data_IF_515846781888
#
_entry.id   IF_515846781888
#
_cell.length_a   1.000
_cell.length_b   1.000
_cell.length_c   1.000
_cell.angle_alpha   90.00
_cell.angle_beta   90.00
_cell.angle_gamma   90.00
#
_symmetry.space_group_name_H-M   'P 1'
#
loop_
_entity.id
_entity.type
_entity.pdbx_description
1 polymer ?
#
# COMPACT_ATOMS: atom_id res chain seq x y z
N UNK A 1 15.13 -15.30 18.80
CA UNK A 1 14.55 -14.50 20.34
C UNK A 1 13.86 -13.22 20.25
N UNK A 2 12.11 -13.45 20.44
CA UNK A 2 11.20 -13.13 20.25
C UNK A 2 11.07 -11.77 21.01
N UNK A 3 11.50 -10.89 20.66
CA UNK A 3 11.00 -9.38 21.08
C UNK A 3 9.52 -8.67 21.14
N UNK A 4 9.52 -9.15 22.79
CA UNK A 4 7.57 -9.15 22.88
C UNK A 4 7.21 -7.40 22.21
N UNK A 5 6.69 -7.31 21.83
CA UNK A 5 6.42 -5.70 22.08
C UNK A 5 4.69 -5.81 22.53
N UNK A 6 5.00 -5.62 24.25
CA UNK A 6 4.57 -5.89 25.20
C UNK A 6 2.93 -5.48 24.78
N UNK A 7 2.34 -6.15 25.53
CA UNK A 7 0.87 -6.10 25.46
C UNK A 7 -0.47 -6.80 23.75
N UNK A 8 0.37 -7.61 23.65
CA UNK A 8 -0.44 -8.60 22.30
C UNK A 8 0.48 -9.85 22.09
N UNK A 9 -0.34 -10.51 21.95
CA UNK A 9 0.27 -11.95 21.55
C UNK A 9 0.59 -11.56 19.83
N UNK A 10 1.52 -10.88 19.46
CA UNK A 10 1.77 -11.08 17.89
C UNK A 10 2.77 -11.91 17.73
N UNK A 11 2.49 -12.49 16.66
CA UNK A 11 3.54 -13.82 16.16
C UNK A 11 4.02 -12.60 14.72
N UNK A 12 5.70 -12.31 15.07
CA UNK A 12 6.56 -11.95 13.92
C UNK A 12 6.91 -12.94 13.16
N UNK A 13 6.37 -12.21 11.73
CA UNK A 13 6.52 -13.29 10.61
C UNK A 13 8.00 -12.99 10.34
N UNK A 14 9.02 -14.04 10.35
CA UNK A 14 10.65 -14.02 10.01
C UNK A 14 10.77 -13.50 8.17
N UNK A 15 10.74 -12.39 8.27
CA UNK A 15 11.40 -11.90 6.44
C UNK A 15 12.67 -11.92 6.21
N UNK A 16 13.54 -12.54 5.13
CA UNK A 16 14.90 -12.12 4.70
C UNK A 16 15.00 -10.73 4.46
N UNK A 17 16.10 -9.96 4.50
CA UNK A 17 16.10 -9.00 4.16
C UNK A 17 16.06 -8.41 2.69
N UNK A 18 15.65 -7.73 2.31
CA UNK A 18 15.55 -7.27 0.70
C UNK A 18 14.13 -8.41 -0.37
N UNK A 19 13.05 -8.77 0.65
CA UNK A 19 12.02 -9.83 -0.01
C UNK A 19 11.01 -9.04 0.03
N UNK A 20 10.71 -8.08 -0.69
CA UNK A 20 9.54 -7.09 -0.55
C UNK A 20 8.67 -7.95 -2.06
N UNK A 21 8.95 -8.98 -2.58
CA UNK A 21 8.00 -9.71 -3.40
C UNK A 21 7.52 -11.10 -2.24
N UNK A 22 7.69 -10.96 -1.11
CA UNK A 22 7.22 -12.03 0.30
C UNK A 22 6.61 -11.31 0.57
N UNK A 23 6.23 -10.05 0.82
CA UNK A 23 5.18 -8.97 1.53
C UNK A 23 3.64 -8.63 0.47
N UNK A 24 2.92 -9.28 0.84
CA UNK A 24 1.92 -9.22 0.09
C UNK A 24 1.49 -7.61 0.23
N UNK A 25 1.56 -6.31 0.98
CA UNK A 25 1.46 -5.38 1.14
C UNK A 25 1.97 -4.30 0.01
N UNK A 26 3.18 -5.07 -0.45
CA UNK A 26 3.74 -3.91 -1.73
C UNK A 26 2.65 -4.11 -2.80
N UNK A 27 2.38 -5.06 -2.77
CA UNK A 27 1.17 -5.34 -4.20
C UNK A 27 -0.11 -4.81 -3.97
N UNK A 28 -0.51 -4.53 -3.07
CA UNK A 28 -1.66 -3.40 -2.53
C UNK A 28 -1.33 -2.36 -2.70
N UNK A 29 0.14 -1.64 -2.43
CA UNK A 29 0.39 -0.59 -2.01
C UNK A 29 0.54 0.00 -3.65
N UNK A 30 1.54 -1.36 -4.71
CA UNK A 30 0.87 -0.58 -5.94
C UNK A 30 -0.15 -0.23 -6.98
N UNK A 31 -1.26 -1.17 -6.31
CA UNK A 31 -2.31 -1.02 -6.76
C UNK A 31 -2.62 0.37 -6.41
N UNK A 32 -2.97 0.47 -5.26
CA UNK A 32 -3.20 1.90 -4.52
C UNK A 32 -2.57 3.36 -5.16
N UNK A 33 -1.16 2.98 -5.52
CA UNK A 33 -0.54 4.09 -5.85
C UNK A 33 -0.95 4.33 -7.20
N UNK A 34 -1.08 3.44 -8.21
CA UNK A 34 -1.88 3.58 -9.33
C UNK A 34 -3.06 4.05 -9.32
N UNK A 35 -3.68 3.72 -8.31
CA UNK A 35 -5.06 4.25 -8.95
C UNK A 35 -5.08 5.83 -8.11
N UNK A 36 -4.40 6.17 -7.19
CA UNK A 36 -3.95 7.48 -7.00
C UNK A 36 -3.33 8.40 -8.27
N UNK A 37 -2.41 7.85 -9.12
CA UNK A 37 -1.92 8.27 -10.42
C UNK A 37 -2.56 8.57 -10.95
N UNK A 38 -4.14 7.71 -11.28
CA UNK A 38 -4.83 7.78 -12.51
C UNK A 38 -6.12 8.80 -12.01
N UNK A 39 -6.13 9.09 -10.41
CA UNK A 39 -7.24 10.30 -9.78
C UNK A 39 -6.69 11.33 -10.15
N UNK A 40 -5.40 11.40 -9.86
CA UNK A 40 -4.65 13.25 -10.36
C UNK A 40 -4.55 13.13 -11.79
N UNK A 41 -4.62 12.12 -12.19
CA UNK A 41 -4.11 12.49 -14.06
C UNK A 41 -5.76 12.99 -14.28
N UNK A 42 -6.73 12.05 -14.11
CA UNK A 42 -8.00 12.81 -14.88
C UNK A 42 -8.36 14.50 -14.37
N UNK A 43 -8.18 14.05 -12.62
CA UNK A 43 -8.22 15.69 -12.17
C UNK A 43 -7.04 16.89 -12.56
N UNK A 44 -6.36 16.79 -13.52
CA UNK A 44 -5.26 17.16 -13.94
C UNK A 44 -5.38 19.12 -14.04
N UNK A 45 -6.21 18.80 -14.57
CA UNK A 45 -6.58 20.40 -14.67
C UNK A 45 -6.70 21.35 -13.51
N UNK A 46 -7.57 20.77 -12.66
CA UNK A 46 -7.91 21.21 -11.72
C UNK A 46 -7.22 21.43 -10.70
N UNK A 47 -6.03 20.12 -10.58
CA UNK A 47 -4.83 20.10 -9.22
C UNK A 47 -4.28 21.12 -9.85
N UNK A 48 -3.85 22.18 -11.18
CA UNK A 48 -2.72 22.55 -11.70
C UNK A 48 -3.61 24.25 -11.28
N UNK A 49 -4.66 24.63 -11.19
CA UNK A 49 -5.49 25.62 -11.13
C UNK A 49 -6.17 25.86 -9.63
N UNK A 50 -5.07 26.65 -8.55
CA UNK A 50 -5.57 26.76 -7.70
C UNK A 50 -6.41 28.20 -7.47
N UNK A 51 -7.32 28.27 -6.61
CA UNK A 51 -8.69 28.86 -6.59
C UNK A 51 -7.75 30.28 -5.91
N UNK A 52 -8.01 31.59 -5.97
CA UNK A 52 -7.85 32.64 -5.15
C UNK A 52 -7.84 32.50 -3.80
N UNK A 53 -6.98 33.11 -3.12
CA UNK A 53 -6.80 32.57 -1.72
C UNK A 53 -6.02 31.52 -1.25
N UNK A 54 -5.67 30.53 -1.51
CA UNK A 54 -4.67 29.37 -1.19
C UNK A 54 -3.70 29.46 -1.58
N UNK A 55 -2.65 28.39 -1.23
CA UNK A 55 -1.37 28.31 -1.78
C UNK A 55 -1.31 27.16 -2.43
N UNK A 56 -0.55 27.08 -4.09
CA UNK A 56 -0.02 25.71 -5.07
C UNK A 56 -0.23 24.44 -4.51
N UNK A 57 0.55 24.52 -2.93
CA UNK A 57 1.35 23.55 -1.95
C UNK A 57 -0.11 22.72 -1.51
N UNK A 58 -0.89 23.41 -0.67
CA UNK A 58 -2.05 23.48 0.10
C UNK A 58 -3.35 23.06 -1.12
N UNK A 59 -3.73 23.31 -2.08
CA UNK A 59 -4.48 22.82 -2.96
C UNK A 59 -4.16 21.77 -4.02
N UNK A 60 -2.39 21.38 -4.01
CA UNK A 60 -2.30 19.88 -4.53
C UNK A 60 -2.23 18.70 -3.52
N UNK A 61 -1.99 19.36 -1.89
CA UNK A 61 -2.23 18.28 -0.50
C UNK A 61 -3.93 17.92 -0.49
N UNK A 62 -4.38 18.69 -0.78
CA UNK A 62 -6.30 18.38 -0.79
C UNK A 62 -6.19 17.57 -1.50
N UNK A 63 -5.77 17.31 -3.12
CA UNK A 63 -6.20 16.78 -3.84
C UNK A 63 -5.14 15.40 -3.48
N UNK A 64 -4.21 15.59 -3.39
CA UNK A 64 -3.26 14.04 -2.82
C UNK A 64 -4.47 13.44 -1.88
N UNK A 65 -4.73 14.53 -0.78
CA UNK A 65 -5.40 12.95 0.36
C UNK A 65 -6.78 12.79 -0.22
N UNK A 66 -7.30 13.07 -1.29
CA UNK A 66 -8.98 13.05 -1.75
C UNK A 66 -8.59 12.07 -2.67
N UNK A 67 -7.26 11.69 -3.76
CA UNK A 67 -6.88 10.79 -4.51
C UNK A 67 -6.56 9.35 -3.70
N UNK A 68 -6.05 9.67 -2.44
CA UNK A 68 -5.54 8.75 -1.58
C UNK A 68 -6.86 8.33 -1.17
N UNK A 69 -7.58 9.18 -0.30
CA UNK A 69 -9.01 8.50 -0.18
C UNK A 69 -9.44 7.14 -0.85
N UNK A 70 -10.00 8.27 -1.63
CA UNK A 70 -10.78 7.25 -3.44
C UNK A 70 -10.02 5.99 -3.81
N UNK A 71 -8.94 6.20 -3.85
CA UNK A 71 -8.04 5.16 -3.89
C UNK A 71 -8.07 3.69 -2.76
N UNK A 72 -8.37 4.23 -1.46
CA UNK A 72 -8.18 3.12 -0.74
C UNK A 72 -9.88 2.60 -0.41
N UNK A 73 -10.85 3.33 -1.04
CA UNK A 73 -12.26 2.69 -0.84
C UNK A 73 -12.23 2.13 -1.68
N UNK A 74 -11.68 2.27 -3.09
CA UNK A 74 -11.84 1.71 -4.40
C UNK A 74 -11.14 0.46 -5.26
N UNK A 75 -10.06 0.98 -4.22
CA UNK A 75 -8.77 -0.12 -5.17
C UNK A 75 -8.20 -1.10 -4.19
N UNK A 76 -8.36 -0.31 -2.92
CA UNK A 76 -7.70 -1.65 -1.78
C UNK A 76 -9.26 -2.36 -1.36
N UNK A 77 -9.67 -3.28 -1.52
CA UNK A 77 -10.86 -4.09 -1.41
C UNK A 77 -10.20 -5.48 -0.57
N UNK A 78 -11.16 -5.88 0.33
CA UNK A 78 -10.70 -7.33 0.98
C UNK A 78 -10.62 -8.17 0.09
N UNK A 79 -10.82 -8.18 -1.23
CA UNK A 79 -10.81 -9.19 -1.94
C UNK A 79 -9.24 -9.09 -2.79
N UNK A 80 -9.28 -8.23 -2.93
CA UNK A 80 -7.50 -7.59 -3.18
C UNK A 80 -6.63 -7.80 -2.19
N UNK A 81 -6.68 -7.46 -0.88
CA UNK A 81 -5.74 -8.44 0.15
C UNK A 81 -6.18 -9.55 0.38
N UNK A 82 -6.82 -10.32 0.70
CA UNK A 82 -7.03 -11.97 0.45
C UNK A 82 -6.46 -12.36 -0.77
N UNK A 83 -6.27 -12.06 -1.75
CA UNK A 83 -5.97 -12.55 -3.48
C UNK A 83 -4.20 -12.18 -3.14
N UNK A 84 -3.66 -11.08 -2.66
CA UNK A 84 -2.18 -10.51 -2.95
C UNK A 84 -2.18 -11.37 -1.67
N UNK A 85 -2.54 -11.82 -0.50
CA UNK A 85 -1.92 -12.99 0.47
C UNK A 85 -1.71 -14.16 -0.13
N UNK A 86 -2.83 -14.33 -0.66
CA UNK A 86 -2.83 -16.20 -1.27
C UNK A 86 -1.53 -15.72 -1.93
N UNK A 87 -1.05 -15.00 -3.02
CA UNK A 87 -0.17 -15.20 -4.20
C UNK A 87 1.28 -15.13 -3.52
N UNK A 88 1.26 -14.63 -2.16
CA UNK A 88 2.69 -14.63 -1.42
C UNK A 88 2.83 -15.52 -0.98
N UNK A 89 1.41 -16.38 -0.09
CA UNK A 89 1.71 -17.90 0.75
C UNK A 89 1.94 -18.77 -0.70
N UNK A 90 1.69 -19.39 -1.58
CA UNK A 90 2.08 -19.98 -2.87
C UNK A 90 3.44 -19.83 -3.26
N UNK A 91 3.78 -18.17 -3.55
CA UNK A 91 4.97 -18.31 -4.21
C UNK A 91 5.81 -18.95 -2.99
N UNK A 92 5.65 -18.71 -1.43
CA UNK A 92 7.36 -18.65 -0.29
C UNK A 92 6.78 -20.63 -0.20
N UNK A 93 6.00 -21.11 -0.46
CA UNK A 93 5.84 -22.48 -0.15
C UNK A 93 6.14 -23.36 -1.33
N UNK A 94 6.62 -22.42 -2.76
CA UNK A 94 7.36 -23.07 -3.93
C UNK A 94 9.06 -22.95 -3.84
N UNK A 95 9.17 -21.61 -2.87
CA UNK A 95 10.73 -21.61 -2.90
C UNK A 95 11.64 -22.17 -1.80
N UNK A 96 10.98 -23.17 -1.00
CA UNK A 96 11.78 -23.80 -0.25
C UNK A 96 13.07 -22.91 0.69
N UNK A 97 12.24 -21.77 1.18
CA UNK A 97 13.03 -21.17 1.74
C UNK A 97 13.27 -21.36 3.26
N UNK A 98 14.56 -21.80 3.89
CA UNK A 98 14.63 -22.32 4.93
C UNK A 98 13.88 -20.92 6.26
N UNK A 99 12.77 -21.14 6.90
CA UNK A 99 12.85 -20.14 8.12
C UNK A 99 14.16 -20.27 9.08
N UNK A 100 14.64 -19.46 8.51
CA UNK A 100 15.84 -19.57 9.70
C UNK A 100 15.81 -19.72 10.86
N UNK A 101 16.82 -20.44 11.43
CA UNK A 101 17.09 -20.90 12.87
C UNK A 101 16.49 -19.75 14.00
#
# INVERSE_FOLDING_TARGET
MVSLLEDKYLLLIKLSPYSPMLNPIENVLSVFKSGVKSYLALHRDDVLRPPPGITKAEHRANFMLRAAKYSMSTKVTPELCDSEAAHVEFSCSRMDIPVGS
#
